data_IF_044932853726
#
_entry.id   IF_044932853726
#
_cell.length_a   1.000
_cell.length_b   1.000
_cell.length_c   1.000
_cell.angle_alpha   90.00
_cell.angle_beta   90.00
_cell.angle_gamma   90.00
#
_symmetry.space_group_name_H-M   'P 1'
#
loop_
_entity.id
_entity.type
_entity.pdbx_description
1 polymer ?
#
# COMPACT_ATOMS: atom_id res chain seq x y z
N UNK A 1 -37.76 39.06 -10.79
CA UNK A 1 -37.60 37.69 -9.54
C UNK A 1 -37.77 36.53 -10.16
N UNK A 2 -36.83 35.59 -10.73
CA UNK A 2 -36.84 34.25 -10.62
C UNK A 2 -35.87 33.76 -9.99
N UNK A 3 -36.64 32.46 -9.00
CA UNK A 3 -35.96 32.04 -8.00
C UNK A 3 -35.88 30.43 -8.84
N UNK A 4 -34.31 29.71 -9.19
CA UNK A 4 -33.46 29.05 -9.44
C UNK A 4 -34.25 28.00 -8.47
N UNK A 5 -34.23 27.06 -8.24
CA UNK A 5 -34.09 25.82 -7.09
C UNK A 5 -32.85 25.35 -7.46
N UNK A 6 -31.28 25.41 -6.49
CA UNK A 6 -30.72 24.46 -6.34
C UNK A 6 -30.62 23.26 -6.26
N UNK A 7 -29.59 22.22 -7.12
CA UNK A 7 -29.23 20.83 -6.87
C UNK A 7 -28.85 20.99 -5.75
N UNK A 8 -28.76 19.90 -4.43
CA UNK A 8 -27.79 19.14 -4.39
C UNK A 8 -28.20 18.21 -3.54
N UNK A 9 -27.67 16.73 -4.57
CA UNK A 9 -26.90 15.51 -4.48
C UNK A 9 -26.31 15.37 -2.50
N UNK A 10 -27.21 14.81 -2.18
CA UNK A 10 -26.31 13.73 -1.19
C UNK A 10 -26.79 12.46 -1.16
N UNK A 11 -26.37 11.69 -1.88
CA UNK A 11 -26.28 10.16 -1.92
C UNK A 11 -25.12 9.71 -2.53
N UNK A 12 -23.18 9.67 -2.37
CA UNK A 12 -22.85 9.11 -2.76
C UNK A 12 -21.47 9.03 -2.11
N UNK A 13 -21.60 8.10 -0.25
CA UNK A 13 -20.41 7.40 0.23
C UNK A 13 -20.39 6.81 0.68
N UNK A 14 -21.83 5.89 1.24
CA UNK A 14 -21.86 4.70 1.63
C UNK A 14 -21.70 3.43 1.37
N UNK A 15 -21.28 2.93 0.00
CA UNK A 15 -20.97 2.06 -0.29
C UNK A 15 -19.51 1.63 -0.77
N UNK A 16 -18.48 2.50 0.21
CA UNK A 16 -17.28 1.83 0.13
C UNK A 16 -17.15 1.27 1.50
N UNK A 17 -17.41 1.26 2.10
CA UNK A 17 -17.10 0.94 3.97
C UNK A 17 -17.80 0.14 4.45
N UNK A 18 -18.84 -0.63 3.72
CA UNK A 18 -19.18 -2.11 4.33
C UNK A 18 -18.99 -3.18 3.51
N UNK A 19 -18.20 -3.27 1.80
CA UNK A 19 -17.53 -4.11 1.69
C UNK A 19 -16.03 -4.75 2.25
N UNK A 20 -15.37 -3.40 2.45
CA UNK A 20 -13.90 -3.58 3.57
C UNK A 20 -14.55 -4.56 5.20
N UNK A 21 -15.46 -3.83 5.58
CA UNK A 21 -15.49 -4.89 6.90
C UNK A 21 -15.67 -6.22 6.88
N UNK A 22 -16.89 -6.40 5.63
CA UNK A 22 -17.03 -7.98 5.56
C UNK A 22 -15.54 -8.61 4.89
N UNK A 23 -14.67 -7.74 4.75
CA UNK A 23 -13.47 -8.51 3.97
C UNK A 23 -12.15 -8.56 5.01
N UNK A 24 -12.25 -7.72 5.77
CA UNK A 24 -11.63 -7.78 7.01
C UNK A 24 -11.61 -9.09 7.62
N UNK A 25 -13.18 -9.34 7.81
CA UNK A 25 -13.75 -10.35 8.57
C UNK A 25 -13.39 -11.71 7.84
N UNK A 26 -12.63 -11.97 6.82
CA UNK A 26 -13.04 -13.23 5.68
C UNK A 26 -11.49 -13.53 6.53
N UNK A 27 -10.40 -12.69 6.16
CA UNK A 27 -9.17 -13.25 6.31
C UNK A 27 -9.23 -13.62 8.02
N UNK A 28 -9.54 -12.64 8.44
CA UNK A 28 -9.47 -13.06 10.47
C UNK A 28 -10.66 -14.35 10.54
N UNK A 29 -11.44 -15.12 9.67
CA UNK A 29 -12.04 -15.60 9.60
C UNK A 29 -10.99 -17.05 9.27
N UNK A 30 -10.74 -17.04 7.87
CA UNK A 30 -9.35 -17.92 7.99
C UNK A 30 -8.26 -18.61 8.97
N UNK A 31 -7.92 -17.16 9.46
CA UNK A 31 -6.76 -17.50 10.61
C UNK A 31 -7.04 -17.87 11.71
N UNK A 32 -8.11 -17.41 11.96
CA UNK A 32 -9.23 -18.35 13.42
C UNK A 32 -9.38 -19.96 12.93
N UNK A 33 -10.00 -20.24 12.09
CA UNK A 33 -9.67 -21.55 12.13
C UNK A 33 -8.80 -22.25 11.63
N UNK A 34 -7.59 -21.33 10.96
CA UNK A 34 -6.21 -22.34 11.35
C UNK A 34 -5.83 -22.64 12.70
N UNK A 35 -5.71 -21.58 13.19
CA UNK A 35 -5.35 -21.45 14.88
C UNK A 35 -6.14 -22.52 15.67
N UNK A 36 -7.52 -22.85 15.36
CA UNK A 36 -8.42 -23.30 15.75
C UNK A 36 -8.22 -25.09 15.63
N UNK A 37 -7.61 -25.04 14.69
CA UNK A 37 -7.20 -26.45 14.26
C UNK A 37 -6.07 -26.99 14.15
N UNK A 38 -4.96 -26.27 14.79
CA UNK A 38 -3.89 -26.53 14.61
C UNK A 38 -3.29 -28.09 15.29
N UNK A 39 -3.88 -28.76 16.41
CA UNK A 39 -3.49 -30.14 16.31
C UNK A 39 -4.17 -31.12 16.24
N UNK A 40 -5.44 -30.61 15.29
CA UNK A 40 -5.95 -31.63 14.05
C UNK A 40 -5.30 -31.52 12.70
N UNK A 41 -3.97 -32.05 12.37
CA UNK A 41 -3.94 -32.30 11.10
C UNK A 41 -4.98 -32.53 9.87
N UNK A 42 -5.82 -33.42 10.18
CA UNK A 42 -6.74 -33.86 8.84
C UNK A 42 -7.86 -32.45 8.85
N UNK A 43 -7.85 -31.88 9.76
CA UNK A 43 -9.03 -30.68 9.74
C UNK A 43 -8.54 -29.57 9.54
N UNK A 44 -7.28 -29.46 9.65
CA UNK A 44 -6.26 -28.16 9.05
C UNK A 44 -6.20 -28.46 7.73
N UNK A 45 -5.48 -29.63 7.15
CA UNK A 45 -5.55 -30.00 5.94
C UNK A 45 -6.62 -29.93 5.05
N UNK A 46 -8.10 -30.18 5.57
CA UNK A 46 -9.52 -29.92 5.02
C UNK A 46 -9.67 -28.23 4.98
N UNK A 47 -9.06 -27.62 5.50
CA UNK A 47 -9.24 -25.97 5.74
C UNK A 47 -8.33 -25.46 5.10
N UNK A 48 -7.09 -25.79 4.79
CA UNK A 48 -6.00 -25.23 3.84
C UNK A 48 -6.58 -25.87 2.33
N UNK A 49 -7.24 -26.80 1.81
CA UNK A 49 -8.05 -27.32 0.86
C UNK A 49 -9.10 -26.11 -0.04
N UNK A 50 -9.77 -25.85 1.39
CA UNK A 50 -11.09 -24.71 0.97
C UNK A 50 -10.64 -23.55 1.08
N UNK A 51 -9.40 -23.13 1.79
CA UNK A 51 -8.98 -21.96 1.13
C UNK A 51 -8.18 -21.98 -0.01
N UNK A 52 -7.52 -22.86 -0.69
CA UNK A 52 -6.94 -22.70 -1.89
C UNK A 52 -7.78 -22.93 -2.69
N UNK A 53 -8.91 -23.51 -2.98
CA UNK A 53 -9.89 -23.89 -3.70
C UNK A 53 -10.56 -22.38 -3.94
N UNK A 54 -11.27 -21.10 -2.84
CA UNK A 54 -11.39 -19.60 -2.99
C UNK A 54 -10.53 -18.79 -3.59
N UNK A 55 -9.11 -19.65 -3.34
CA UNK A 55 -8.56 -18.32 -3.92
C UNK A 55 -7.98 -18.45 -5.70
N UNK A 56 -8.01 -19.82 -5.67
CA UNK A 56 -8.05 -20.41 -7.24
C UNK A 56 -9.06 -19.32 -7.60
N UNK A 57 -10.86 -19.87 -7.44
CA UNK A 57 -11.50 -19.49 -7.94
C UNK A 57 -11.89 -17.79 -7.83
N UNK A 58 -10.95 -17.12 -7.39
CA UNK A 58 -11.02 -15.50 -7.43
C UNK A 58 -10.04 -15.11 -8.01
N UNK A 59 -8.75 -15.53 -8.31
CA UNK A 59 -7.60 -15.36 -9.00
C UNK A 59 -8.18 -15.67 -10.45
N UNK A 60 -9.32 -16.29 -11.05
CA UNK A 60 -10.17 -16.65 -11.99
C UNK A 60 -10.61 -15.01 -12.46
N UNK A 61 -10.80 -14.37 -11.37
CA UNK A 61 -11.76 -13.34 -11.64
C UNK A 61 -10.68 -11.84 -12.12
N UNK A 62 -10.19 -12.25 -13.24
CA UNK A 62 -8.53 -11.38 -13.61
C UNK A 62 -9.13 -9.78 -14.21
N UNK A 63 -10.31 -9.17 -14.47
CA UNK A 63 -10.50 -7.83 -14.73
C UNK A 63 -10.78 -7.56 -12.84
N UNK A 64 -10.94 -8.12 -11.71
CA UNK A 64 -11.48 -7.46 -10.45
C UNK A 64 -9.96 -7.28 -9.55
N UNK A 65 -9.66 -5.74 -8.91
CA UNK A 65 -8.74 -6.01 -8.43
C UNK A 65 -9.03 -6.81 -6.93
N UNK A 66 -10.33 -6.54 -6.51
CA UNK A 66 -10.92 -6.83 -5.21
C UNK A 66 -10.52 -8.17 -5.54
N UNK A 67 -10.98 -8.76 -6.26
CA UNK A 67 -11.04 -10.32 -6.11
C UNK A 67 -9.49 -11.22 -6.57
N UNK A 68 -8.48 -10.36 -6.70
CA UNK A 68 -7.60 -10.63 -7.60
C UNK A 68 -6.30 -10.94 -5.60
N UNK A 69 -6.98 -9.46 -5.20
CA UNK A 69 -6.30 -9.14 -4.36
C UNK A 69 -6.53 -10.44 -2.53
N UNK A 70 -7.77 -10.38 -2.98
CA UNK A 70 -8.43 -11.87 -1.62
C UNK A 70 -7.65 -12.79 -2.04
N UNK A 71 -7.72 -13.35 -3.53
CA UNK A 71 -7.02 -14.61 -3.53
C UNK A 71 -5.31 -13.98 -3.20
N UNK A 72 -4.59 -13.48 -3.45
CA UNK A 72 -3.36 -12.82 -3.23
C UNK A 72 -3.18 -12.81 -1.65
N UNK A 73 -4.13 -12.72 -0.38
CA UNK A 73 -4.01 -12.67 0.80
C UNK A 73 -4.09 -14.45 1.56
N UNK A 74 -5.25 -14.94 1.05
CA UNK A 74 -5.48 -16.22 0.96
C UNK A 74 -4.39 -17.29 0.39
N UNK A 75 -3.60 -17.16 -0.89
CA UNK A 75 -2.82 -17.92 -1.25
C UNK A 75 -1.30 -17.66 0.20
N UNK A 76 -1.27 -16.30 0.55
CA UNK A 76 -0.51 -16.29 1.82
C UNK A 76 -0.72 -17.23 2.85
N UNK A 77 -1.52 -17.70 3.37
CA UNK A 77 -2.44 -18.04 4.37
C UNK A 77 -1.78 -19.52 4.58
N UNK A 78 -1.68 -20.16 3.04
CA UNK A 78 -1.37 -21.63 3.16
C UNK A 78 0.06 -21.69 3.12
N UNK A 79 1.17 -20.99 3.61
CA UNK A 79 2.62 -20.93 3.73
C UNK A 79 2.98 -22.28 3.16
N UNK A 80 2.71 -22.18 1.66
CA UNK A 80 3.19 -23.33 0.78
C UNK A 80 4.43 -22.82 0.06
N UNK A 81 5.46 -23.22 -0.87
CA UNK A 81 6.23 -22.35 -1.67
C UNK A 81 5.37 -22.29 -3.21
N UNK A 82 4.44 -23.06 -3.56
CA UNK A 82 3.38 -23.03 -4.82
C UNK A 82 2.84 -21.84 -4.02
N UNK A 83 1.68 -22.13 -3.28
CA UNK A 83 0.71 -20.78 -3.20
C UNK A 83 1.68 -19.83 -2.86
N UNK A 84 3.40 -19.25 -2.32
CA UNK A 84 3.74 -18.28 -2.34
C UNK A 84 3.77 -17.91 -3.85
N UNK A 85 4.33 -18.46 -4.77
CA UNK A 85 4.36 -18.28 -6.60
C UNK A 85 2.97 -17.98 -7.07
N UNK A 86 1.88 -18.57 -6.35
CA UNK A 86 0.86 -17.91 -6.63
C UNK A 86 0.39 -16.65 -6.44
N UNK A 87 0.51 -16.09 -5.24
CA UNK A 87 0.84 -14.99 -4.69
C UNK A 87 1.14 -14.60 -5.35
N UNK A 88 2.67 -14.55 -5.89
CA UNK A 88 3.91 -13.42 -5.89
C UNK A 88 3.43 -13.08 -7.88
N UNK A 89 2.67 -13.84 -8.24
CA UNK A 89 2.23 -13.72 -9.15
C UNK A 89 1.18 -12.96 -9.76
N UNK A 90 0.19 -13.09 -8.68
CA UNK A 90 -1.27 -11.90 -8.82
C UNK A 90 -1.25 -10.31 -8.11
N UNK A 91 0.08 -10.37 -6.94
CA UNK A 91 0.82 -9.47 -7.01
C UNK A 91 1.25 -8.77 -8.12
N UNK A 92 2.21 -9.15 -8.90
CA UNK A 92 2.42 -8.18 -9.89
C UNK A 92 1.44 -8.13 -10.98
N UNK A 93 0.80 -9.30 -11.45
CA UNK A 93 -0.43 -8.86 -12.04
C UNK A 93 -1.53 -7.23 -11.68
N UNK A 94 -1.82 -7.52 -10.32
CA UNK A 94 -2.18 -6.42 -9.40
C UNK A 94 -1.49 -4.67 -9.90
N UNK A 95 -0.25 -4.51 -9.62
CA UNK A 95 0.61 -3.81 -10.40
C UNK A 95 0.94 -3.48 -11.74
N UNK A 96 0.41 -4.27 -12.62
CA UNK A 96 0.80 -4.38 -13.63
C UNK A 96 -0.44 -3.48 -14.11
N UNK A 97 -1.73 -4.22 -13.67
CA UNK A 97 -3.32 -4.04 -14.31
C UNK A 97 -3.80 -2.77 -13.50
N UNK A 98 -3.69 -2.58 -12.40
CA UNK A 98 -4.45 -2.31 -11.39
C UNK A 98 -3.58 -0.79 -10.50
N UNK A 99 -2.41 -0.35 -11.08
CA UNK A 99 -1.70 0.31 -10.59
C UNK A 99 -1.96 1.99 -9.65
N UNK A 100 -3.26 2.33 -9.88
CA UNK A 100 -3.78 3.06 -8.94
C UNK A 100 -4.81 2.50 -8.62
N UNK A 101 -5.29 1.38 -8.64
CA UNK A 101 -6.42 1.06 -7.65
C UNK A 101 -6.11 0.64 -6.53
N UNK A 102 -7.48 0.93 -5.20
CA UNK A 102 -7.20 0.96 -3.59
C UNK A 102 -6.21 -0.50 -3.11
N UNK A 103 -6.57 -1.70 -3.91
CA UNK A 103 -5.75 -2.91 -3.17
C UNK A 103 -4.28 -3.27 -3.93
N UNK A 104 -3.86 -2.37 -4.96
CA UNK A 104 -2.21 -1.72 -5.05
C UNK A 104 -1.98 -0.51 -4.41
N UNK A 105 -3.19 0.45 -3.86
CA UNK A 105 -2.68 1.32 -2.48
C UNK A 105 -2.37 0.55 -1.42
N UNK A 106 -3.36 -0.78 -1.06
CA UNK A 106 -2.72 -1.59 0.18
C UNK A 106 -1.99 -2.32 0.04
N UNK A 107 -1.37 -3.06 -1.04
CA UNK A 107 -0.15 -3.82 -1.21
C UNK A 107 0.64 -2.71 -0.85
N UNK A 108 1.04 -1.21 -1.52
CA UNK A 108 1.95 -0.85 -1.48
C UNK A 108 2.33 -0.15 0.07
N UNK A 109 1.12 0.49 0.80
CA UNK A 109 1.28 0.52 2.21
C UNK A 109 1.51 -0.19 3.16
N UNK A 110 1.36 -1.68 3.10
CA UNK A 110 2.05 -2.61 3.71
C UNK A 110 3.27 -3.22 3.82
N UNK A 111 3.99 -3.53 2.46
CA UNK A 111 5.25 -3.40 2.12
C UNK A 111 6.03 -2.62 2.44
N UNK A 112 5.53 -1.48 2.57
CA UNK A 112 5.79 -0.25 3.32
C UNK A 112 6.32 -0.34 4.94
N UNK A 113 5.43 -0.86 5.76
CA UNK A 113 5.26 -0.60 6.72
C UNK A 113 6.18 -2.05 7.31
N UNK A 114 6.22 -2.75 6.71
CA UNK A 114 7.04 -3.84 6.94
C UNK A 114 8.18 -4.08 6.40
N UNK A 115 9.20 -2.87 5.63
CA UNK A 115 10.12 -2.93 5.26
C UNK A 115 10.86 -1.50 6.22
N UNK A 116 9.98 -0.87 6.63
CA UNK A 116 10.18 0.39 7.74
C UNK A 116 10.86 0.56 8.90
N UNK A 117 9.61 -0.38 9.31
CA UNK A 117 9.83 -0.60 10.75
C UNK A 117 10.64 -1.26 11.41
N UNK A 118 11.24 -2.64 10.41
CA UNK A 118 12.76 -2.95 11.66
C UNK A 118 14.32 -1.65 11.22
N UNK A 119 13.70 -1.25 10.74
CA UNK A 119 15.36 -0.02 10.37
C UNK A 119 14.55 1.34 10.87
N UNK A 120 13.38 1.58 11.54
CA UNK A 120 12.88 2.79 11.60
C UNK A 120 13.97 3.64 12.27
N UNK A 121 14.71 3.44 12.91
CA UNK A 121 15.40 4.51 13.27
C UNK A 121 16.93 4.85 12.45
N UNK A 122 17.43 3.83 11.05
CA UNK A 122 18.57 4.13 10.49
C UNK A 122 17.55 4.84 9.04
N UNK A 123 18.14 5.95 8.98
CA UNK A 123 17.96 7.15 8.25
C UNK A 123 18.32 6.44 6.67
N UNK A 124 19.99 6.43 6.35
CA UNK A 124 20.54 5.41 5.61
C UNK A 124 19.88 4.31 4.74
N UNK A 125 19.29 3.42 5.68
CA UNK A 125 18.53 2.34 5.17
C UNK A 125 17.00 2.41 4.82
N UNK A 126 16.28 3.40 5.29
CA UNK A 126 15.17 3.95 5.07
C UNK A 126 15.54 4.73 3.44
N UNK A 127 16.13 5.69 3.34
CA UNK A 127 16.74 5.69 2.03
C UNK A 127 16.11 5.17 0.95
N UNK A 128 17.47 4.22 1.17
CA UNK A 128 17.40 3.14 0.13
C UNK A 128 15.91 1.98 0.30
N UNK A 129 16.22 1.83 1.09
CA UNK A 129 14.38 1.21 1.04
C UNK A 129 12.59 1.78 0.19
N UNK A 130 13.25 3.03 0.46
CA UNK A 130 12.23 3.81 -0.02
C UNK A 130 12.17 4.81 -1.42
N UNK A 131 13.16 4.40 -1.84
CA UNK A 131 13.63 4.94 -3.19
C UNK A 131 12.97 3.78 -3.95
N UNK A 132 13.50 2.37 -3.50
CA UNK A 132 13.28 1.19 -4.13
C UNK A 132 11.74 1.12 -4.47
N UNK A 133 10.97 1.09 -3.39
CA UNK A 133 9.72 0.84 -3.19
C UNK A 133 8.97 2.28 -4.24
N UNK A 134 9.40 3.37 -4.39
CA UNK A 134 9.16 4.25 -5.57
C UNK A 134 8.88 4.30 -6.87
N UNK A 135 10.38 3.44 -6.82
CA UNK A 135 10.90 2.76 -8.30
C UNK A 135 9.65 1.69 -8.66
N UNK A 136 9.57 0.66 -7.81
CA UNK A 136 7.98 -0.34 -7.73
C UNK A 136 6.72 0.36 -8.25
N UNK A 137 6.43 1.14 -7.39
CA UNK A 137 5.03 1.65 -7.03
C UNK A 137 4.65 3.08 -7.97
N UNK A 138 4.50 2.57 -9.14
CA UNK A 138 5.15 4.31 -9.96
C UNK A 138 3.41 4.80 -9.87
N UNK A 139 2.47 4.42 -10.01
CA UNK A 139 1.06 5.18 -9.54
C UNK A 139 0.08 5.07 -9.25
N UNK A 140 0.66 4.47 -7.34
CA UNK A 140 -0.45 4.72 -6.70
C UNK A 140 0.21 5.36 -5.21
N UNK A 141 -0.92 6.73 -4.61
CA UNK A 141 -1.29 7.67 -4.40
C UNK A 141 -0.26 7.17 -3.08
N UNK A 142 -0.13 6.08 -2.67
CA UNK A 142 0.80 5.97 -1.34
C UNK A 142 2.09 6.17 -1.74
N UNK A 143 2.81 6.99 -2.80
CA UNK A 143 3.75 7.42 -3.19
C UNK A 143 3.85 8.61 -2.33
N UNK A 144 2.91 9.33 -2.21
CA UNK A 144 3.12 10.68 -1.47
C UNK A 144 3.17 10.40 0.08
N UNK A 145 3.39 9.52 0.44
CA UNK A 145 3.85 9.33 2.06
C UNK A 145 4.71 8.76 2.09
N UNK A 146 5.97 8.20 1.12
CA UNK A 146 6.77 7.49 0.64
C UNK A 146 7.79 8.48 0.44
N UNK A 147 7.27 9.54 -0.41
CA UNK A 147 8.32 10.88 -0.64
C UNK A 147 8.17 11.45 0.78
N UNK A 148 7.50 11.82 1.36
CA UNK A 148 7.70 12.48 3.06
C UNK A 148 8.39 12.17 3.91
N UNK A 149 8.62 10.90 3.68
CA UNK A 149 9.15 9.85 4.76
C UNK A 149 10.36 9.94 4.32
N UNK A 150 11.18 9.83 3.16
CA UNK A 150 12.18 10.48 2.50
C UNK A 150 12.66 11.26 2.26
N UNK A 151 12.14 12.64 2.08
CA UNK A 151 12.37 13.82 1.89
C UNK A 151 12.94 14.04 3.76
N UNK A 152 11.65 13.76 4.39
CA UNK A 152 12.45 13.49 6.14
C UNK A 152 14.03 12.67 6.71
N UNK A 153 14.36 11.69 5.82
CA UNK A 153 15.13 10.97 5.95
C UNK A 153 16.87 11.91 5.32
N UNK A 154 16.49 11.78 4.19
CA UNK A 154 17.51 12.82 3.68
C UNK A 154 17.94 14.27 4.00
N UNK A 155 16.71 14.72 4.49
CA UNK A 155 17.39 15.55 5.48
C UNK A 155 17.63 16.10 6.65
N UNK A 156 17.37 14.82 7.59
CA UNK A 156 18.29 13.87 8.21
C UNK A 156 19.84 13.79 8.41
N UNK A 157 20.42 12.91 7.28
CA UNK A 157 21.41 12.66 6.97
C UNK A 157 22.26 14.03 5.64
N UNK A 158 21.41 15.35 5.89
CA UNK A 158 21.88 16.33 5.02
C UNK A 158 22.56 16.02 3.52
N UNK A 159 21.63 14.59 3.17
CA UNK A 159 21.89 14.87 1.66
C UNK A 159 21.16 15.84 0.74
N UNK A 160 21.14 16.94 0.20
CA UNK A 160 21.27 17.89 -0.16
C UNK A 160 20.69 17.90 -1.62
N UNK A 161 21.61 17.15 -2.24
CA UNK A 161 21.40 16.99 -3.71
C UNK A 161 20.38 15.86 -4.14
N UNK A 162 20.27 15.14 -3.30
CA UNK A 162 19.10 14.49 -3.34
C UNK A 162 17.79 14.59 -2.69
N UNK A 163 17.45 15.39 -2.07
CA UNK A 163 16.66 15.72 -1.29
C UNK A 163 15.90 16.43 -2.29
N UNK A 164 16.78 17.54 -3.23
CA UNK A 164 16.05 18.20 -4.11
C UNK A 164 15.49 17.78 -5.15
N UNK A 165 16.59 16.41 -5.90
CA UNK A 165 15.86 15.29 -6.98
C UNK A 165 14.62 14.94 -6.64
N UNK A 166 14.19 14.55 -5.17
CA UNK A 166 13.32 13.48 -5.18
C UNK A 166 12.04 14.84 -4.51
N UNK A 167 12.28 16.08 -3.82
CA UNK A 167 11.34 17.03 -3.96
C UNK A 167 10.83 17.72 -5.70
N UNK A 168 11.82 17.65 -6.57
CA UNK A 168 10.95 17.72 -7.64
C UNK A 168 10.41 16.65 -7.83
N UNK A 169 11.24 15.58 -8.39
CA UNK A 169 10.25 14.31 -8.44
C UNK A 169 8.48 14.03 -7.82
N UNK A 170 8.57 15.04 -6.63
CA UNK A 170 7.35 14.99 -5.72
C UNK A 170 6.42 15.62 -6.42
N UNK A 171 6.86 17.46 -7.12
CA UNK A 171 5.99 18.22 -7.48
C UNK A 171 5.85 17.84 -8.84
N UNK A 172 6.79 17.15 -9.40
CA UNK A 172 6.14 16.52 -11.09
C UNK A 172 4.71 15.33 -10.99
N UNK A 173 5.21 14.57 -9.50
CA UNK A 173 4.44 13.27 -9.70
C UNK A 173 2.96 13.72 -8.92
N UNK A 174 3.18 14.86 -8.00
CA UNK A 174 1.55 15.59 -7.83
C UNK A 174 2.03 17.10 -7.41
N UNK A 175 1.21 17.25 -8.72
CA UNK A 175 1.30 18.83 -9.09
C UNK A 175 0.39 19.99 -8.51
N UNK A 176 -0.92 19.48 -7.68
CA UNK A 176 -1.72 19.59 -6.91
C UNK A 176 -1.37 19.61 -5.11
N UNK A 177 -0.53 18.73 -5.17
CA UNK A 177 -0.55 18.64 -3.47
C UNK A 177 -0.02 19.18 -3.20
N UNK A 178 0.06 20.72 -2.92
CA UNK A 178 0.71 21.92 -2.21
C UNK A 178 1.09 21.89 -0.64
N UNK A 179 0.26 21.20 -0.10
CA UNK A 179 0.26 21.61 1.84
C UNK A 179 1.37 20.62 2.23
N UNK A 180 1.39 19.21 1.76
CA UNK A 180 1.98 17.81 1.58
C UNK A 180 3.71 18.13 1.33
N UNK A 181 3.74 18.90 -0.08
CA UNK A 181 4.86 19.16 -0.88
C UNK A 181 5.77 20.45 0.23
N UNK A 182 5.12 21.55 0.92
CA UNK A 182 5.93 22.97 1.08
C UNK A 182 5.95 22.08 2.33
N UNK A 183 5.39 21.21 3.06
CA UNK A 183 5.80 20.93 4.72
C UNK A 183 7.58 19.76 4.52
N UNK A 184 7.85 19.47 3.18
CA UNK A 184 8.92 18.92 2.91
C UNK A 184 9.90 19.94 2.02
N UNK A 185 9.49 20.68 1.38
CA UNK A 185 10.56 21.85 0.39
C UNK A 185 11.18 22.14 2.04
N UNK A 186 10.47 22.77 3.39
CA UNK A 186 11.32 23.51 3.94
C UNK A 186 12.41 22.82 4.90
N UNK A 187 12.40 21.40 4.42
CA UNK A 187 13.84 20.93 4.86
C UNK A 187 15.21 21.93 3.84
N UNK A 188 14.82 22.32 2.45
CA UNK A 188 15.66 22.70 1.71
C UNK A 188 16.45 24.16 2.69
N UNK A 189 15.62 24.91 2.88
CA UNK A 189 15.82 25.95 3.67
C UNK A 189 16.05 26.08 4.90
N UNK A 190 15.70 24.91 5.98
CA UNK A 190 16.89 24.92 6.99
C UNK A 190 18.13 23.91 6.89
N UNK A 191 18.09 23.36 5.46
CA UNK A 191 20.02 22.80 5.58
C UNK A 191 20.36 23.63 5.71
N UNK A 192 20.71 25.13 5.26
CA UNK A 192 21.31 26.35 5.26
C UNK A 192 21.48 27.09 6.56
N UNK A 193 20.25 26.83 7.78
CA UNK A 193 20.70 27.15 9.15
C UNK A 193 21.76 27.02 9.88
N UNK A 194 23.29 26.16 9.24
CA UNK A 194 24.05 26.25 9.88
C UNK A 194 25.31 27.30 9.74
N UNK A 195 24.54 28.49 9.21
CA UNK A 195 25.28 29.57 8.73
C UNK A 195 24.65 30.82 9.23
N UNK A 196 23.61 30.09 10.12
CA UNK A 196 23.01 31.63 10.85
C UNK A 196 22.41 31.40 12.59
N UNK A 197 23.41 31.42 13.26
CA UNK A 197 24.07 31.98 14.35
C UNK A 197 25.25 31.24 15.45
#
# INVERSE_FOLDING_TARGET
>A
MKIIPIFLLIFLSFGACSENKQEQDRERYWRKLLQNSAEDSLRQAEIKKQIRAEAEKFSQKKNNPQKLYDAYREFLLLETSDDSLKAKKIKEKLLLKFPESKQTFELANSEFYDKIYPVWRNDSLKVTIISELLKKYQRTNWRRTMYQYLTYSLNKLNRKEELQKFLQEYRTAFPYDYEPFLRSAKYLENSDSTLAL
#
